data_IF_401306534703
#
_entry.id   IF_401306534703
#
_cell.length_a   1.000
_cell.length_b   1.000
_cell.length_c   1.000
_cell.angle_alpha   90.00
_cell.angle_beta   90.00
_cell.angle_gamma   90.00
#
_symmetry.space_group_name_H-M   'P 1'
#
loop_
_entity.id
_entity.type
_entity.pdbx_description
1 polymer ?
#
# COMPACT_ATOMS: atom_id res chain seq x y z
N UNK A 1 3.24 -14.16 -21.96
CA UNK A 1 2.96 -12.80 -21.41
C UNK A 1 2.58 -13.04 -19.76
N UNK A 2 3.54 -12.70 -18.96
CA UNK A 2 3.71 -12.91 -17.60
C UNK A 2 1.63 -12.68 -17.37
N UNK A 3 0.73 -13.53 -16.97
CA UNK A 3 -0.56 -13.51 -16.48
C UNK A 3 -0.28 -12.74 -15.33
N UNK A 4 -0.89 -11.10 -15.30
CA UNK A 4 -0.68 -10.79 -14.09
C UNK A 4 -1.66 -11.13 -13.31
N UNK A 5 -2.02 -11.78 -12.18
CA UNK A 5 -2.83 -12.65 -11.34
C UNK A 5 -3.28 -11.37 -10.25
N UNK A 6 -2.79 -10.18 -10.22
CA UNK A 6 -3.29 -9.12 -8.81
C UNK A 6 -2.99 -8.21 -9.21
N UNK A 7 -2.09 -7.66 -10.11
CA UNK A 7 -1.60 -6.40 -10.16
C UNK A 7 -2.11 -5.87 -11.81
N UNK A 8 -3.07 -4.89 -11.66
CA UNK A 8 -3.54 -4.28 -13.12
C UNK A 8 -2.83 -3.69 -13.41
N UNK A 9 -2.93 -1.96 -14.54
CA UNK A 9 -2.77 -0.90 -14.69
C UNK A 9 -2.42 -0.32 -13.61
N UNK A 10 -3.22 -0.11 -12.33
CA UNK A 10 -3.18 1.00 -11.28
C UNK A 10 -3.45 0.22 -9.82
N UNK A 11 -2.82 -0.90 -10.13
CA UNK A 11 -2.47 -1.68 -8.86
C UNK A 11 -3.25 -2.96 -8.31
N UNK A 12 -3.75 -3.33 -7.34
CA UNK A 12 -4.74 -4.14 -6.93
C UNK A 12 -6.24 -3.54 -6.66
N UNK A 13 -6.87 -3.83 -7.32
CA UNK A 13 -8.36 -3.34 -7.05
C UNK A 13 -9.35 -4.23 -6.48
N UNK A 14 -10.25 -4.51 -5.74
CA UNK A 14 -11.66 -5.15 -5.73
C UNK A 14 -12.64 -4.71 -4.38
N UNK A 15 -13.76 -5.40 -4.43
CA UNK A 15 -14.32 -5.06 -3.22
C UNK A 15 -13.86 -5.37 -2.05
N UNK A 16 -13.66 -4.54 -0.69
CA UNK A 16 -13.24 -4.93 0.68
C UNK A 16 -14.21 -6.05 1.10
N UNK A 17 -13.46 -7.13 1.49
CA UNK A 17 -13.95 -8.11 2.19
C UNK A 17 -13.89 -9.47 0.93
N UNK A 18 -13.84 -8.86 -0.16
CA UNK A 18 -13.74 -10.05 -1.40
C UNK A 18 -12.17 -10.41 -1.81
N UNK A 19 -12.31 -11.52 -2.12
CA UNK A 19 -10.56 -11.98 -2.39
C UNK A 19 -10.63 -10.69 -4.11
N UNK A 20 -9.01 -10.06 -4.26
CA UNK A 20 -8.01 -10.32 -3.01
C UNK A 20 -8.03 -9.53 -2.15
N UNK A 21 -9.41 -8.57 -1.43
CA UNK A 21 -8.88 -6.87 -0.92
C UNK A 21 -9.48 -7.59 0.52
N UNK A 22 -8.88 -8.43 0.81
CA UNK A 22 -8.70 -8.87 2.21
C UNK A 22 -7.81 -8.40 3.78
N UNK A 23 -7.93 -8.62 5.03
CA UNK A 23 -7.06 -7.91 5.79
C UNK A 23 -5.96 -9.13 5.71
N UNK A 24 -5.97 -9.87 5.37
CA UNK A 24 -4.88 -11.08 5.22
C UNK A 24 -4.18 -11.09 4.11
N UNK A 25 -4.87 -11.19 2.91
CA UNK A 25 -4.27 -10.60 1.45
C UNK A 25 -2.96 -9.57 1.92
N UNK A 26 -3.83 -8.43 2.47
CA UNK A 26 -3.08 -6.63 2.66
C UNK A 26 -1.80 -6.77 3.50
N UNK A 27 -1.88 -7.78 4.57
CA UNK A 27 -1.12 -8.50 5.45
C UNK A 27 -0.12 -9.44 4.67
N UNK A 28 0.16 -10.69 3.78
CA UNK A 28 0.95 -10.97 3.45
C UNK A 28 1.40 -10.31 1.89
N UNK A 29 0.82 -9.40 1.59
CA UNK A 29 1.30 -8.13 0.40
C UNK A 29 2.26 -7.59 1.23
N UNK A 30 1.94 -6.54 2.22
CA UNK A 30 3.05 -5.87 2.34
C UNK A 30 4.26 -6.39 3.11
N UNK A 31 4.16 -7.82 3.88
CA UNK A 31 5.33 -8.61 4.01
C UNK A 31 6.13 -9.13 2.43
N UNK A 32 5.09 -9.64 1.30
CA UNK A 32 5.83 -9.90 0.17
C UNK A 32 6.61 -8.91 -0.61
N UNK A 33 6.00 -7.89 -0.86
CA UNK A 33 6.61 -6.11 -0.88
C UNK A 33 7.51 -5.98 -0.16
N UNK A 34 7.36 -5.81 1.05
CA UNK A 34 8.26 -5.72 1.97
C UNK A 34 9.86 -6.50 1.64
N UNK A 35 9.96 -7.88 1.14
CA UNK A 35 10.99 -8.60 1.21
C UNK A 35 11.49 -8.34 -0.03
N UNK A 36 10.87 -7.79 -0.63
CA UNK A 36 11.61 -7.20 -2.03
C UNK A 36 12.69 -5.84 -1.70
N UNK A 37 11.81 -5.06 -1.30
CA UNK A 37 11.82 -3.64 -1.24
C UNK A 37 13.13 -3.51 0.32
N UNK A 38 13.46 -4.36 0.99
CA UNK A 38 14.31 -4.30 2.33
C UNK A 38 15.25 -4.80 1.28
N UNK A 39 15.81 -5.36 0.43
CA UNK A 39 17.41 -5.54 -0.47
C UNK A 39 17.82 -4.36 -0.30
N UNK A 40 17.49 -3.21 -0.70
CA UNK A 40 18.37 -2.06 -1.08
C UNK A 40 17.60 -0.26 -0.27
N UNK A 41 18.59 0.41 0.20
CA UNK A 41 17.76 1.58 -0.03
C UNK A 41 17.65 2.53 1.16
N UNK A 42 16.85 2.83 1.77
CA UNK A 42 15.67 3.33 3.02
C UNK A 42 15.26 2.27 3.28
N UNK A 43 14.38 1.88 4.90
CA UNK A 43 14.10 1.21 5.48
C UNK A 43 12.73 2.41 5.47
N UNK A 44 12.52 3.27 4.96
CA UNK A 44 11.17 3.61 5.14
C UNK A 44 10.26 4.00 4.15
N UNK A 45 8.61 3.73 4.51
CA UNK A 45 7.96 3.51 3.44
C UNK A 45 6.90 4.92 3.53
N UNK A 46 6.19 5.79 2.85
CA UNK A 46 5.47 6.90 2.99
C UNK A 46 4.14 5.93 2.48
N UNK A 47 3.10 5.96 3.07
CA UNK A 47 1.71 5.29 3.20
C UNK A 47 0.76 6.75 3.34
N UNK A 48 -0.12 6.66 2.11
CA UNK A 48 -1.14 7.30 1.91
C UNK A 48 -2.53 6.36 1.58
N UNK A 49 -3.44 7.59 1.56
CA UNK A 49 -4.63 7.12 1.80
C UNK A 49 -6.05 8.15 1.51
N UNK A 50 -7.30 7.32 0.25
CA UNK A 50 -8.12 8.59 0.28
C UNK A 50 -9.00 8.13 1.61
N UNK A 51 -10.36 9.01 1.67
CA UNK A 51 -11.20 8.83 2.25
C UNK A 51 -11.49 7.85 3.01
N UNK A 52 -11.39 6.40 2.30
CA UNK A 52 -12.60 5.15 2.72
C UNK A 52 -12.41 4.54 3.98
N UNK A 53 -13.42 4.27 4.09
CA UNK A 53 -12.99 3.77 5.99
C UNK A 53 -12.52 2.55 6.11
N UNK A 54 -12.31 1.81 4.98
CA UNK A 54 -11.90 0.82 4.66
C UNK A 54 -10.13 1.11 4.98
N UNK A 55 -9.74 2.27 4.30
CA UNK A 55 -8.69 2.42 4.23
C UNK A 55 -7.56 2.11 5.57
N UNK A 56 -7.75 2.64 6.64
CA UNK A 56 -7.62 2.69 8.14
C UNK A 56 -7.55 1.03 8.08
N UNK A 57 -8.40 -0.17 8.22
CA UNK A 57 -8.09 -1.64 8.05
C UNK A 57 -6.88 -1.75 7.33
N UNK A 58 -6.90 -1.61 6.10
CA UNK A 58 -6.09 -1.93 4.67
C UNK A 58 -4.28 -1.87 5.08
N UNK A 59 -4.59 -0.14 5.84
CA UNK A 59 -3.29 0.28 6.18
C UNK A 59 -2.40 -0.36 7.63
N UNK A 60 -3.07 -0.14 8.62
CA UNK A 60 -2.84 -1.50 9.85
C UNK A 60 -2.00 -2.73 8.98
N UNK A 61 -3.07 -3.44 8.56
CA UNK A 61 -2.90 -5.31 7.57
C UNK A 61 -1.60 -4.71 6.63
N UNK A 62 -1.20 -3.62 6.21
CA UNK A 62 0.26 -3.67 5.18
C UNK A 62 1.25 -3.09 6.36
N UNK A 63 0.94 -1.99 6.97
CA UNK A 63 2.30 -1.66 7.60
C UNK A 63 2.59 -3.43 9.27
N UNK A 64 1.73 -4.25 9.47
CA UNK A 64 2.24 -5.42 9.96
C UNK A 64 3.09 -6.28 8.86
N UNK A 65 2.83 -6.10 7.43
CA UNK A 65 3.25 -6.97 7.15
C UNK A 65 4.38 -6.23 6.63
N UNK A 66 4.63 -4.88 6.06
CA UNK A 66 6.18 -4.16 5.83
C UNK A 66 6.75 -4.32 7.44
N UNK A 67 6.48 -4.16 8.42
CA UNK A 67 7.20 -4.26 9.68
C UNK A 67 7.54 -5.57 10.06
N UNK A 68 7.03 -6.86 9.62
CA UNK A 68 7.47 -8.19 9.50
C UNK A 68 8.74 -8.38 8.46
N UNK A 69 8.41 -8.00 7.15
CA UNK A 69 9.74 -7.58 6.65
C UNK A 69 11.15 -6.59 6.53
N UNK A 70 10.86 -5.80 7.95
CA UNK A 70 12.17 -4.97 8.17
C UNK A 70 11.80 -3.43 7.37
N UNK A 71 11.06 -2.74 7.21
CA UNK A 71 10.71 -1.57 6.85
C UNK A 71 9.76 -1.41 8.16
N UNK A 72 9.57 0.50 8.16
CA UNK A 72 8.82 1.17 8.68
C UNK A 72 7.94 2.16 8.09
N UNK A 73 6.89 1.75 8.53
CA UNK A 73 5.83 2.78 7.69
C UNK A 73 5.76 4.23 8.23
N UNK A 74 5.34 5.41 7.41
CA UNK A 74 5.12 6.46 8.06
C UNK A 74 3.65 6.95 7.19
N UNK A 75 2.87 6.93 8.16
CA UNK A 75 1.63 7.29 7.59
C UNK A 75 1.33 8.94 7.73
N UNK A 76 0.59 9.16 6.36
CA UNK A 76 0.29 10.81 5.55
C UNK A 76 -0.95 11.04 6.52
N UNK A 77 -2.07 10.13 6.52
CA UNK A 77 -3.13 9.73 7.27
C UNK A 77 -3.86 10.23 5.15
N UNK A 78 -5.50 11.11 4.92
CA UNK A 78 -5.59 11.05 3.94
C UNK A 78 -4.64 12.27 3.56
N UNK A 79 -4.84 11.31 2.02
CA UNK A 79 -3.53 12.48 1.36
C UNK A 79 -3.93 11.85 -0.21
N UNK A 80 -3.71 13.19 -1.23
CA UNK A 80 -3.81 13.14 -2.80
C UNK A 80 -2.61 12.09 -3.06
N UNK A 81 -2.79 11.22 -4.47
CA UNK A 81 -1.47 10.52 -5.05
C UNK A 81 -0.65 10.99 -5.22
N UNK A 82 -0.71 12.58 -5.81
CA UNK A 82 0.43 13.19 -6.20
C UNK A 82 1.60 13.86 -5.08
N UNK A 83 0.93 13.86 -3.62
CA UNK A 83 1.27 14.39 -3.04
C UNK A 83 2.40 13.23 -1.96
N UNK A 84 1.97 11.62 -2.15
CA UNK A 84 2.74 10.92 -1.58
C UNK A 84 3.90 10.59 -2.31
N UNK A 85 3.53 10.82 -3.69
CA UNK A 85 4.98 10.76 -4.85
C UNK A 85 5.67 11.77 -4.32
N UNK A 86 5.44 13.02 -4.29
CA UNK A 86 6.02 13.79 -3.74
C UNK A 86 6.95 13.43 -2.57
N UNK A 87 6.13 13.27 -1.62
CA UNK A 87 6.79 12.97 -0.20
C UNK A 87 7.54 11.38 -0.29
N UNK A 88 7.23 11.24 -0.97
CA UNK A 88 8.51 9.65 -0.79
C UNK A 88 9.81 10.15 -1.42
N UNK A 89 9.62 10.89 -2.45
CA UNK A 89 11.35 11.66 -2.45
C UNK A 89 11.69 12.46 -1.52
N UNK A 90 10.78 13.34 -1.50
CA UNK A 90 11.25 14.66 -0.40
C UNK A 90 11.73 13.98 0.95
N UNK A 91 11.56 12.92 1.33
CA UNK A 91 11.85 12.34 2.34
C UNK A 91 13.05 10.83 1.95
N UNK A 92 13.42 10.82 0.75
CA UNK A 92 14.31 9.41 0.38
C UNK A 92 13.84 8.37 0.93
N UNK A 93 12.23 8.08 0.61
CA UNK A 93 11.82 7.02 1.37
C UNK A 93 12.16 5.94 0.36
N UNK A 94 11.76 4.56 0.67
CA UNK A 94 12.11 3.25 -0.65
C UNK A 94 11.00 3.32 -1.22
N UNK A 95 9.76 3.67 -0.98
CA UNK A 95 8.40 3.68 -1.85
C UNK A 95 7.22 4.41 -1.12
N UNK A 96 6.50 4.66 -1.77
CA UNK A 96 5.04 5.14 -1.28
C UNK A 96 4.24 4.37 -1.71
N UNK A 97 3.19 4.27 -1.26
CA UNK A 97 1.89 3.03 -0.86
C UNK A 97 0.50 3.86 -1.00
N UNK A 98 0.02 3.99 -2.15
CA UNK A 98 -1.58 4.70 -1.87
C UNK A 98 -2.62 3.33 -2.01
N UNK A 99 -3.31 3.80 -0.74
CA UNK A 99 -4.33 3.05 -0.55
C UNK A 99 -5.58 4.07 -0.99
N UNK A 100 -6.47 3.60 -2.20
CA UNK A 100 -7.12 4.07 -2.52
C UNK A 100 -7.88 3.16 -4.02
N UNK A 101 -9.10 3.38 -3.98
CA UNK A 101 -9.92 2.69 -5.54
C UNK A 101 -10.09 3.82 -6.25
N UNK A 102 -9.63 5.12 -6.24
CA UNK A 102 -9.86 6.11 -6.82
C UNK A 102 -11.05 6.63 -7.31
N UNK A 103 -12.04 6.77 -8.33
CA UNK A 103 -13.26 7.10 -8.14
C UNK A 103 -14.24 6.01 -8.28
N UNK A 104 -13.51 4.61 -8.34
CA UNK A 104 -14.52 3.41 -8.33
C UNK A 104 -15.70 4.06 -7.11
N UNK A 105 -16.84 3.42 -7.08
CA UNK A 105 -18.22 3.16 -6.14
C UNK A 105 -17.77 2.88 -5.04
N UNK A 106 -18.60 3.67 -4.08
CA UNK A 106 -18.20 3.22 -2.89
C UNK A 106 -19.27 2.12 -2.52
N UNK A 107 -20.69 2.18 -2.80
CA UNK A 107 -21.49 0.73 -3.04
C UNK A 107 -21.61 -0.45 -3.44
#
# INVERSE_FOLDING_TARGET
>A
MSNRKYFGTDGIRGRVGDAPITPDFVLKLGWAAGKVLARHGSRKIIIGKDTRISGYMLESALEAGLAAAGLSASFTGPMPTPAVAYLTRTFRAEAGIVISASHNPFL
#
